data_IF_117784907074
#
_entry.id   IF_117784907074
#
_cell.length_a   1.000
_cell.length_b   1.000
_cell.length_c   1.000
_cell.angle_alpha   90.00
_cell.angle_beta   90.00
_cell.angle_gamma   90.00
#
_symmetry.space_group_name_H-M   'P 1'
#
loop_
_entity.id
_entity.type
_entity.pdbx_description
1 polymer ?
#
# COMPACT_ATOMS: atom_id res chain seq x y z
N UNK A 1 -33.62 4.69 -0.57
CA UNK A 1 -33.91 4.71 -1.89
C UNK A 1 -32.83 4.05 -2.30
N UNK A 2 -32.56 2.89 -2.54
CA UNK A 2 -31.26 1.76 -2.63
C UNK A 2 -31.02 2.34 -4.08
N UNK A 3 -29.60 3.08 -4.52
CA UNK A 3 -29.10 3.53 -5.84
C UNK A 3 -28.91 1.48 -6.17
N UNK A 4 -29.52 1.55 -7.31
CA UNK A 4 -29.13 0.54 -8.31
C UNK A 4 -28.30 0.42 -8.78
N UNK A 5 -26.60 0.07 -8.57
CA UNK A 5 -25.71 -0.09 -9.49
C UNK A 5 -25.91 -0.67 -10.39
N UNK A 6 -26.29 -0.90 -11.49
CA UNK A 6 -26.41 -1.96 -12.53
C UNK A 6 -24.72 -2.04 -12.76
N UNK A 7 -24.44 -3.58 -12.13
CA UNK A 7 -23.38 -3.84 -13.08
C UNK A 7 -23.05 -3.97 -14.43
N UNK A 8 -22.37 -2.97 -15.45
CA UNK A 8 -21.69 -3.23 -16.76
C UNK A 8 -20.30 -3.37 -16.65
N UNK A 9 -19.83 -4.65 -16.60
CA UNK A 9 -18.50 -5.00 -16.75
C UNK A 9 -18.16 -4.59 -18.14
N UNK A 10 -17.79 -3.34 -18.25
CA UNK A 10 -17.54 -2.87 -19.84
C UNK A 10 -15.70 -3.27 -19.81
N UNK A 11 -15.68 -4.25 -19.63
CA UNK A 11 -14.25 -4.43 -20.37
C UNK A 11 -14.44 -5.71 -21.28
N UNK A 12 -13.47 -5.73 -22.39
CA UNK A 12 -13.09 -6.94 -23.14
C UNK A 12 -12.92 -8.30 -22.40
N UNK A 13 -14.04 -9.06 -21.94
CA UNK A 13 -13.91 -10.29 -20.84
C UNK A 13 -12.96 -11.15 -21.67
N UNK A 14 -12.15 -10.90 -22.38
CA UNK A 14 -11.44 -11.92 -22.98
C UNK A 14 -10.01 -12.03 -22.08
N UNK A 15 -9.50 -10.02 -21.72
CA UNK A 15 -8.27 -10.34 -21.23
C UNK A 15 -8.36 -10.14 -20.11
N UNK A 16 -9.22 -9.95 -19.40
CA UNK A 16 -9.00 -9.81 -17.09
C UNK A 16 -8.98 -11.85 -17.38
N UNK A 17 -10.09 -12.56 -18.48
CA UNK A 17 -10.21 -13.98 -18.12
C UNK A 17 -9.26 -14.92 -18.62
N UNK A 18 -8.22 -14.02 -19.02
CA UNK A 18 -7.05 -15.10 -20.25
C UNK A 18 -6.27 -14.45 -18.95
N UNK A 19 -5.97 -13.20 -18.42
CA UNK A 19 -4.71 -13.02 -17.50
C UNK A 19 -4.67 -13.45 -16.07
N UNK A 20 -6.39 -13.81 -15.54
CA UNK A 20 -6.62 -14.63 -14.76
C UNK A 20 -6.34 -16.12 -14.56
N UNK A 21 -6.43 -16.75 -16.11
CA UNK A 21 -6.00 -18.28 -15.47
C UNK A 21 -4.50 -17.95 -15.85
N UNK A 22 -3.57 -17.24 -16.37
CA UNK A 22 -1.96 -17.17 -16.22
C UNK A 22 -2.00 -16.99 -14.95
N UNK A 23 -2.17 -15.80 -14.03
CA UNK A 23 -2.19 -15.61 -12.78
C UNK A 23 -3.59 -15.33 -11.88
N UNK A 24 -3.74 -16.61 -11.49
CA UNK A 24 -5.22 -17.36 -10.68
C UNK A 24 -4.69 -16.61 -9.32
N UNK A 25 -3.57 -16.12 -8.74
CA UNK A 25 -3.66 -15.91 -7.53
C UNK A 25 -3.72 -14.24 -7.43
N UNK A 26 -3.56 -13.91 -8.35
CA UNK A 26 -3.93 -12.34 -8.09
C UNK A 26 -5.50 -11.68 -8.42
N UNK A 27 -5.34 -10.75 -7.96
CA UNK A 27 -6.65 -10.06 -7.67
C UNK A 27 -7.16 -9.14 -9.00
N UNK A 28 -8.34 -9.45 -9.75
CA UNK A 28 -8.66 -8.54 -10.76
C UNK A 28 -8.42 -7.07 -10.91
N UNK A 29 -8.11 -5.86 -9.35
CA UNK A 29 -7.99 -4.76 -9.36
C UNK A 29 -6.05 -5.09 -9.82
N UNK A 30 -5.11 -5.84 -9.48
CA UNK A 30 -3.90 -6.23 -9.56
C UNK A 30 -3.46 -6.20 -11.17
N UNK A 31 -4.40 -6.82 -11.86
CA UNK A 31 -4.31 -7.60 -13.40
C UNK A 31 -4.85 -5.85 -14.31
N UNK A 32 -5.32 -5.43 -13.66
CA UNK A 32 -5.55 -4.00 -14.79
C UNK A 32 -4.71 -3.21 -13.98
N UNK A 33 -3.68 -2.93 -12.90
CA UNK A 33 -2.70 -1.87 -12.40
C UNK A 33 -1.71 -2.69 -13.33
N UNK A 34 -1.31 -3.78 -13.55
CA UNK A 34 -0.32 -4.65 -14.42
C UNK A 34 0.01 -3.93 -15.74
N UNK A 35 -1.16 -3.72 -16.20
CA UNK A 35 -1.80 -3.25 -17.34
C UNK A 35 -1.81 -2.60 -18.09
N UNK A 36 -1.86 -1.12 -17.13
CA UNK A 36 -1.33 -0.11 -17.22
C UNK A 36 -3.14 0.45 -17.06
N UNK A 37 -4.13 -0.39 -16.99
CA UNK A 37 -5.65 0.36 -16.63
C UNK A 37 -5.72 0.88 -14.84
N UNK A 38 -5.15 1.69 -14.74
CA UNK A 38 -5.07 2.46 -13.42
C UNK A 38 -6.51 2.65 -12.57
N UNK A 39 -7.35 3.59 -13.62
CA UNK A 39 -8.29 3.96 -13.22
C UNK A 39 -9.45 2.72 -12.75
N UNK A 40 -9.35 1.80 -13.53
CA UNK A 40 -9.89 0.19 -13.66
C UNK A 40 -9.39 -0.39 -12.52
N UNK A 41 -8.30 -1.02 -12.70
CA UNK A 41 -7.89 -1.18 -10.96
C UNK A 41 -7.98 -0.58 -9.61
N UNK A 42 -8.57 0.46 -9.43
CA UNK A 42 -8.71 1.23 -8.60
C UNK A 42 -10.19 1.54 -8.23
N UNK A 43 -11.15 0.68 -9.58
CA UNK A 43 -12.53 0.89 -9.24
C UNK A 43 -12.50 -0.75 -8.93
N UNK A 44 -12.12 -1.77 -9.55
CA UNK A 44 -11.95 -3.12 -8.72
C UNK A 44 -11.85 -3.08 -7.21
N UNK A 45 -10.38 -2.31 -7.04
CA UNK A 45 -9.98 -2.29 -5.90
C UNK A 45 -11.17 -2.01 -4.43
N UNK A 46 -11.49 -1.18 -5.31
CA UNK A 46 -12.52 -0.54 -4.47
C UNK A 46 -14.18 -1.01 -3.90
N UNK A 47 -14.23 -1.69 -4.55
CA UNK A 47 -15.63 -2.91 -5.25
C UNK A 47 -15.10 -3.68 -4.28
N UNK A 48 -13.75 -4.61 -4.59
CA UNK A 48 -13.50 -5.50 -3.59
C UNK A 48 -13.57 -5.72 -2.21
N UNK A 49 -12.95 -4.16 -1.55
CA UNK A 49 -12.56 -3.73 -0.28
C UNK A 49 -14.51 -3.76 0.36
N UNK A 50 -15.22 -2.76 -0.53
CA UNK A 50 -16.69 -2.44 -0.10
C UNK A 50 -17.38 -4.04 0.32
N UNK A 51 -16.78 -5.18 -0.74
CA UNK A 51 -17.67 -6.39 -1.01
C UNK A 51 -17.15 -7.24 0.41
N UNK A 52 -15.69 -6.73 0.73
CA UNK A 52 -14.89 -7.58 2.17
C UNK A 52 -15.58 -6.93 3.14
N UNK A 53 -15.52 -5.49 3.05
CA UNK A 53 -16.82 -5.28 4.71
C UNK A 53 -17.90 -5.62 4.72
N UNK A 54 -18.71 -5.72 3.20
CA UNK A 54 -20.19 -6.13 3.80
C UNK A 54 -20.07 -7.49 4.02
N UNK A 55 -19.73 -8.10 4.04
CA UNK A 55 -19.28 -10.13 3.93
C UNK A 55 -19.01 -10.04 5.02
N UNK A 56 -17.93 -9.18 5.87
CA UNK A 56 -17.20 -10.03 7.13
C UNK A 56 -17.23 -9.42 8.08
N UNK A 57 -16.92 -9.39 9.08
CA UNK A 57 -17.09 -8.80 10.89
C UNK A 57 -15.40 -8.20 10.54
N UNK A 58 -14.54 -8.41 9.47
CA UNK A 58 -13.62 -7.44 9.61
C UNK A 58 -13.88 -6.00 10.28
N UNK A 59 -12.60 -5.59 10.57
CA UNK A 59 -12.43 -4.65 11.23
C UNK A 59 -10.70 -3.52 10.81
N UNK A 60 -11.06 -2.45 10.70
CA UNK A 60 -9.61 -1.68 10.49
C UNK A 60 -9.19 -1.52 11.88
N UNK A 61 -7.80 -2.21 11.68
CA UNK A 61 -7.07 -2.02 12.92
C UNK A 61 -5.59 -1.38 12.78
N UNK A 62 -4.98 -0.67 13.65
CA UNK A 62 -3.70 -0.57 13.57
C UNK A 62 -2.90 -1.10 12.99
N UNK A 63 -1.65 -1.09 12.02
CA UNK A 63 -0.69 -1.82 11.82
C UNK A 63 0.59 -1.36 11.97
N UNK A 64 1.86 -1.76 12.16
CA UNK A 64 2.90 -0.65 12.25
C UNK A 64 3.42 0.67 12.49
N UNK A 65 3.71 1.42 13.66
CA UNK A 65 3.87 2.93 13.53
C UNK A 65 4.87 2.97 12.72
N UNK A 66 4.44 3.99 11.56
CA UNK A 66 5.73 4.84 11.18
C UNK A 66 5.70 5.96 11.32
N UNK A 67 7.34 7.09 11.54
CA UNK A 67 7.43 8.23 12.12
C UNK A 67 6.98 9.15 11.06
N UNK A 68 6.70 8.80 9.76
CA UNK A 68 5.55 9.98 9.05
C UNK A 68 4.97 9.68 8.60
N UNK A 69 4.24 8.22 8.82
CA UNK A 69 2.87 7.88 8.52
C UNK A 69 2.28 6.75 9.46
N UNK A 70 1.00 7.14 9.03
CA UNK A 70 0.33 6.44 10.20
C UNK A 70 -0.15 5.14 9.06
N UNK A 71 0.10 3.56 9.53
CA UNK A 71 -0.13 2.62 8.52
C UNK A 71 -1.78 1.69 9.84
N UNK A 72 -2.79 1.61 8.91
CA UNK A 72 -3.88 0.37 9.54
C UNK A 72 -4.08 -0.82 8.11
N UNK A 73 -4.46 -1.45 9.07
CA UNK A 73 -4.93 -2.39 7.62
C UNK A 73 -6.78 -3.43 8.11
N UNK A 74 -7.00 -4.28 7.38
CA UNK A 74 -7.77 -5.40 8.00
C UNK A 74 -7.36 -6.07 7.58
N UNK A 75 -7.37 -7.14 8.91
CA UNK A 75 -6.69 -8.73 8.84
C UNK A 75 -6.75 -9.28 8.22
N UNK A 76 -8.42 -9.24 7.28
CA UNK A 76 -8.58 -10.39 6.24
C UNK A 76 -8.63 -10.15 4.77
N UNK A 77 -8.18 -9.05 4.64
CA UNK A 77 -7.49 -7.76 3.19
C UNK A 77 -6.01 -7.55 2.81
N UNK A 78 -5.70 -8.35 2.30
CA UNK A 78 -4.23 -8.31 2.10
C UNK A 78 -3.50 -6.88 1.33
N UNK A 79 -4.06 -5.70 2.26
CA UNK A 79 -4.02 -4.53 1.98
C UNK A 79 -3.32 -3.43 3.25
N UNK A 80 -2.85 -2.86 3.25
CA UNK A 80 -2.18 -1.63 4.09
C UNK A 80 -2.68 -0.34 3.66
N UNK A 81 -3.24 0.30 4.27
CA UNK A 81 -3.55 1.76 4.28
C UNK A 81 -2.70 2.94 4.96
N UNK A 82 -2.39 3.68 4.24
CA UNK A 82 -0.91 5.17 4.48
C UNK A 82 -1.73 6.04 4.84
N UNK A 83 -1.62 6.58 5.64
CA UNK A 83 -1.85 7.98 6.07
C UNK A 83 -0.99 9.15 6.11
N UNK A 84 -0.52 10.18 5.86
CA UNK A 84 0.00 11.28 6.39
C UNK A 84 -0.03 11.92 7.65
N UNK A 85 0.93 11.59 8.59
CA UNK A 85 0.53 12.35 10.13
C UNK A 85 0.57 14.18 9.97
N UNK A 86 -0.53 14.68 10.56
CA UNK A 86 -0.42 16.16 10.23
C UNK A 86 1.08 16.61 11.40
N UNK A 87 1.44 16.07 12.31
CA UNK A 87 2.78 16.24 13.27
C UNK A 87 3.68 15.44 12.67
N UNK A 88 4.91 15.59 12.28
CA UNK A 88 5.74 14.72 12.53
C UNK A 88 7.27 14.79 13.61
N UNK A 89 7.35 13.80 13.74
CA UNK A 89 8.43 13.85 14.85
C UNK A 89 9.68 14.81 14.72
N UNK A 90 10.25 16.06 15.78
CA UNK A 90 10.89 17.06 15.68
C UNK A 90 12.14 16.81 14.73
N UNK A 91 12.71 15.25 14.89
CA UNK A 91 13.91 15.18 14.30
C UNK A 91 14.07 14.94 12.41
N UNK A 92 12.58 15.15 12.27
CA UNK A 92 12.64 14.88 10.66
C UNK A 92 11.63 16.67 10.23
N UNK A 93 12.81 16.76 9.61
CA UNK A 93 12.62 18.07 8.90
C UNK A 93 11.95 18.26 7.20
N UNK A 94 10.93 17.32 7.18
CA UNK A 94 9.92 17.06 6.47
C UNK A 94 8.68 17.63 6.31
N UNK A 95 7.98 17.94 5.51
CA UNK A 95 6.30 18.42 5.50
C UNK A 95 5.74 17.33 4.77
N UNK A 96 4.49 17.60 4.62
CA UNK A 96 3.03 16.87 4.03
C UNK A 96 3.57 17.05 2.50
N UNK A 97 3.91 18.03 1.93
CA UNK A 97 3.86 18.67 1.02
C UNK A 97 5.24 17.83 0.10
N UNK A 98 6.72 17.59 0.70
CA UNK A 98 7.43 16.85 0.30
C UNK A 98 7.49 15.14 0.76
N UNK A 99 6.66 14.89 1.65
CA UNK A 99 6.13 13.37 1.08
C UNK A 99 5.78 13.04 -0.06
N UNK A 100 4.63 13.68 -0.44
CA UNK A 100 3.74 13.41 -1.68
C UNK A 100 4.78 13.82 -2.57
N UNK A 101 5.41 14.71 -2.80
CA UNK A 101 6.14 14.77 -4.07
C UNK A 101 7.27 13.42 -4.01
N UNK A 102 7.42 12.84 -3.18
CA UNK A 102 8.45 11.60 -3.50
C UNK A 102 8.04 10.63 -3.25
N UNK A 103 6.75 10.51 -2.76
CA UNK A 103 5.89 9.21 -3.42
C UNK A 103 5.38 9.62 -5.21
N UNK A 104 5.13 10.57 -6.04
CA UNK A 104 5.10 10.91 -7.29
C UNK A 104 6.67 10.51 -8.04
N UNK A 105 7.38 11.16 -7.05
CA UNK A 105 8.50 10.98 -8.23
C UNK A 105 9.11 9.39 -8.31
N UNK A 106 9.38 9.03 -7.23
CA UNK A 106 9.57 7.37 -7.01
C UNK A 106 8.50 6.46 -8.20
N UNK A 107 7.05 6.81 -8.12
CA UNK A 107 6.18 6.30 -9.14
C UNK A 107 6.72 6.82 -10.44
N UNK A 108 7.43 7.34 -10.68
CA UNK A 108 7.24 8.02 -12.17
C UNK A 108 8.75 7.70 -12.51
N UNK A 109 9.77 7.32 -11.60
CA UNK A 109 11.27 6.62 -12.24
C UNK A 109 11.01 5.25 -11.92
N UNK A 110 10.61 4.80 -11.12
CA UNK A 110 10.62 3.13 -10.80
C UNK A 110 10.68 2.66 -11.98
N UNK A 111 11.35 2.07 -12.81
CA UNK A 111 11.46 1.14 -13.87
C UNK A 111 12.03 0.01 -13.50
N UNK A 112 12.12 -0.58 -12.32
CA UNK A 112 12.77 -1.34 -11.69
C UNK A 112 11.41 -2.53 -11.43
N UNK A 113 10.66 -2.43 -10.89
CA UNK A 113 9.01 -2.73 -10.25
C UNK A 113 9.66 -3.77 -8.75
N UNK A 114 10.50 -2.93 -8.33
CA UNK A 114 11.17 -3.13 -7.08
C UNK A 114 10.84 -2.60 -5.91
N UNK A 115 9.63 -1.60 -6.23
CA UNK A 115 9.29 -0.90 -5.21
C UNK A 115 7.57 -1.26 -5.46
N UNK A 116 7.28 -1.47 -3.72
CA UNK A 116 5.99 -1.89 -3.71
C UNK A 116 5.03 -0.98 -4.62
N UNK A 117 3.91 -1.85 -5.15
CA UNK A 117 2.56 -1.12 -6.10
C UNK A 117 1.74 -0.42 -5.02
N UNK A 118 1.91 1.24 -5.33
CA UNK A 118 1.30 1.88 -4.31
C UNK A 118 0.34 2.76 -4.77
N UNK A 119 -1.73 2.19 -4.84
CA UNK A 119 -2.54 3.44 -5.54
C UNK A 119 -2.78 4.30 -4.32
N UNK A 120 -2.90 6.03 -4.99
CA UNK A 120 -3.59 7.08 -4.22
C UNK A 120 -4.67 6.93 -4.47
N UNK A 121 -5.46 7.07 -3.32
CA UNK A 121 -6.95 7.57 -3.35
C UNK A 121 -7.52 8.87 -2.70
N UNK A 122 -8.29 9.50 -3.22
CA UNK A 122 -8.58 10.57 -2.80
C UNK A 122 -10.65 10.49 -2.15
N UNK A 123 -11.21 10.78 -0.98
CA UNK A 123 -11.90 11.18 -0.41
C UNK A 123 -12.38 9.45 -0.13
N UNK A 124 -12.06 8.83 0.16
CA UNK A 124 -12.07 7.15 1.08
C UNK A 124 -13.69 7.43 1.87
N UNK A 125 -14.74 6.65 1.71
CA UNK A 125 -15.56 6.94 3.08
C UNK A 125 -15.80 5.21 3.38
N UNK A 126 -15.76 4.87 4.30
CA UNK A 126 -16.17 3.34 5.09
C UNK A 126 -16.88 4.16 6.66
N UNK A 127 -17.83 3.02 6.29
CA UNK A 127 -18.79 2.16 7.67
C UNK A 127 -18.16 2.78 8.81
N UNK A 128 -18.37 3.86 10.06
CA UNK A 128 -17.82 4.12 11.12
C UNK A 128 -18.06 2.70 11.36
N UNK A 129 -18.56 1.98 12.13
CA UNK A 129 -18.87 0.78 12.69
C UNK A 129 -17.87 -0.46 12.13
N UNK A 130 -16.81 -0.10 10.83
CA UNK A 130 -16.25 -1.25 10.39
C UNK A 130 -14.45 -0.90 11.02
N UNK A 131 -14.50 0.29 11.55
CA UNK A 131 -13.58 0.94 12.35
C UNK A 131 -13.40 -0.37 13.88
N UNK A 132 -12.07 -0.51 14.31
CA UNK A 132 -11.72 -0.87 15.66
C UNK A 132 -11.49 0.74 16.35
N UNK A 133 -12.32 0.90 17.57
CA UNK A 133 -12.68 2.27 18.22
C UNK A 133 -11.08 2.85 18.60
N UNK A 134 -9.92 2.23 19.28
CA UNK A 134 -8.66 2.59 19.36
C UNK A 134 -8.02 3.24 18.18
N UNK A 135 -8.44 2.16 16.71
CA UNK A 135 -7.89 2.48 15.75
C UNK A 135 -8.29 3.57 14.98
N UNK A 136 -9.31 4.07 15.17
CA UNK A 136 -10.08 5.31 14.98
C UNK A 136 -9.95 6.25 15.72
N UNK A 137 -9.85 6.38 17.00
CA UNK A 137 -8.98 7.18 17.62
C UNK A 137 -7.86 7.58 17.55
N UNK A 138 -6.91 6.84 17.12
CA UNK A 138 -5.16 7.05 16.90
C UNK A 138 -5.29 8.59 14.97
N UNK A 139 -6.14 7.44 14.65
CA UNK A 139 -5.89 8.14 13.64
C UNK A 139 -7.10 9.40 13.18
N UNK A 140 -7.76 9.82 14.12
CA UNK A 140 -8.50 11.46 14.15
C UNK A 140 -7.21 12.05 15.22
N UNK A 141 -6.24 11.91 16.28
CA UNK A 141 -5.60 12.07 16.92
C UNK A 141 -4.20 12.78 15.75
N UNK A 142 -3.83 11.30 15.26
CA UNK A 142 -2.63 11.80 14.41
C UNK A 142 -2.81 12.63 12.91
N UNK A 143 -3.80 12.83 12.43
CA UNK A 143 -4.19 13.13 10.72
C UNK A 143 -5.66 13.90 11.07
N UNK A 144 -6.16 14.61 11.97
CA UNK A 144 -7.34 15.21 11.79
C UNK A 144 -7.83 16.60 10.39
N UNK A 145 -6.29 16.48 10.00
CA UNK A 145 -6.51 17.00 8.53
C UNK A 145 -7.37 16.32 7.34
N UNK A 146 -6.90 15.31 7.88
CA UNK A 146 -6.85 13.75 6.75
C UNK A 146 -7.76 13.12 7.07
N UNK A 147 -8.58 12.49 8.32
CA UNK A 147 -9.71 11.81 8.79
C UNK A 147 -10.73 12.40 9.32
N UNK A 148 -12.07 12.66 8.89
CA UNK A 148 -13.00 12.64 9.62
C UNK A 148 -14.23 12.01 9.95
N UNK A 149 -14.91 12.35 10.64
CA UNK A 149 -16.34 11.71 10.90
C UNK A 149 -17.49 12.45 10.49
N UNK A 150 -18.41 12.02 9.73
CA UNK A 150 -19.52 12.61 9.28
C UNK A 150 -20.66 11.30 9.19
N UNK A 151 -21.16 11.74 10.28
CA UNK A 151 -22.55 10.54 10.89
C UNK A 151 -21.64 9.23 10.89
N UNK A 152 -22.49 8.37 10.08
CA UNK A 152 -21.87 6.86 9.97
C UNK A 152 -20.99 6.54 9.56
N UNK A 153 -20.35 7.78 8.87
CA UNK A 153 -19.17 7.52 7.74
C UNK A 153 -17.89 8.12 8.28
N UNK A 154 -16.94 7.49 8.32
CA UNK A 154 -14.96 7.75 8.50
C UNK A 154 -14.87 8.72 6.39
N UNK A 155 -14.98 9.74 6.32
CA UNK A 155 -13.62 10.31 5.55
C UNK A 155 -12.63 10.42 5.26
N UNK A 156 -11.80 9.58 4.73
CA UNK A 156 -10.38 9.90 4.56
C UNK A 156 -9.72 10.62 3.36
N UNK A 157 -9.53 11.58 3.36
CA UNK A 157 -9.51 12.86 2.42
C UNK A 157 -8.71 12.21 1.45
N UNK A 158 -7.13 11.74 2.11
CA UNK A 158 -5.80 11.19 1.27
C UNK A 158 -5.15 10.07 1.63
N UNK A 159 -5.60 8.81 0.93
CA UNK A 159 -4.71 7.55 1.67
C UNK A 159 -4.10 6.99 0.44
N UNK A 160 -2.86 6.32 0.28
CA UNK A 160 -2.04 5.33 -0.17
C UNK A 160 -2.59 3.89 0.58
N UNK A 161 -2.51 3.35 -0.93
CA UNK A 161 -2.81 2.03 -0.47
C UNK A 161 -1.59 0.58 -0.84
N UNK A 162 -1.35 -0.48 -0.12
CA UNK A 162 -0.16 -1.06 -0.64
C UNK A 162 -0.07 -2.47 -0.23
N UNK A 163 -0.06 -3.14 -0.89
CA UNK A 163 0.21 -5.12 -0.71
C UNK A 163 0.94 -5.18 0.41
N UNK A 164 0.27 -5.92 1.59
CA UNK A 164 0.67 -6.09 2.80
C UNK A 164 1.66 -7.51 2.38
N UNK A 165 3.14 -6.77 2.31
CA UNK A 165 4.19 -7.86 3.04
C UNK A 165 4.55 -7.96 4.42
N UNK A 166 5.25 -8.89 4.26
CA UNK A 166 5.99 -9.73 5.59
C UNK A 166 7.20 -8.72 5.87
N UNK A 167 7.99 -7.65 6.64
CA UNK A 167 9.14 -7.33 6.74
C UNK A 167 10.00 -8.00 6.78
N UNK A 168 11.35 -7.68 6.04
CA UNK A 168 12.48 -8.70 5.95
C UNK A 168 12.90 -9.03 7.29
N UNK A 169 12.89 -8.59 8.30
CA UNK A 169 13.69 -8.45 9.39
C UNK A 169 12.64 -9.76 10.04
N UNK A 170 11.40 -10.22 10.29
CA UNK A 170 10.62 -10.47 10.59
C UNK A 170 10.54 -12.00 10.01
N UNK A 171 10.92 -11.65 8.67
CA UNK A 171 10.38 -12.99 7.83
C UNK A 171 12.20 -14.14 7.46
N UNK A 172 13.12 -13.08 8.11
CA UNK A 172 14.09 -13.87 8.72
C UNK A 172 14.22 -14.76 9.83
N UNK A 173 13.77 -14.31 10.85
CA UNK A 173 13.46 -14.78 12.20
C UNK A 173 12.89 -16.41 12.12
N UNK A 174 12.29 -16.52 11.18
CA UNK A 174 10.56 -17.55 10.82
C UNK A 174 11.68 -18.75 10.17
N UNK A 175 12.57 -17.89 9.12
CA UNK A 175 12.90 -18.35 7.92
C UNK A 175 13.99 -19.62 8.09
N UNK A 176 13.82 -20.81 7.19
CA UNK A 176 15.08 -21.65 6.95
C UNK A 176 16.02 -21.10 6.46
N UNK A 177 17.84 -21.78 6.55
CA UNK A 177 18.67 -21.27 6.00
C UNK A 177 18.56 -21.45 4.87
N UNK A 178 18.09 -21.87 3.55
CA UNK A 178 17.63 -22.20 2.21
C UNK A 178 16.58 -20.32 2.17
N UNK A 179 15.82 -20.34 2.81
CA UNK A 179 14.97 -19.22 2.46
C UNK A 179 15.61 -17.74 2.81
N UNK A 180 16.06 -18.21 4.21
CA UNK A 180 16.99 -16.78 4.36
C UNK A 180 18.47 -16.54 3.67
N UNK A 181 19.21 -17.48 2.83
CA UNK A 181 19.86 -16.98 1.59
C UNK A 181 19.14 -16.56 -0.08
N UNK A 182 18.25 -17.24 0.28
CA UNK A 182 17.29 -16.59 -1.09
C UNK A 182 17.01 -14.99 -1.11
N UNK A 183 16.35 -14.82 0.13
CA UNK A 183 16.10 -13.71 0.62
C UNK A 183 17.15 -12.34 0.30
N UNK A 184 18.33 -12.86 1.05
CA UNK A 184 19.38 -11.93 1.64
C UNK A 184 20.01 -11.90 -0.34
N UNK A 185 20.23 -13.07 -1.04
CA UNK A 185 20.49 -12.74 -1.99
C UNK A 185 19.36 -11.51 -3.23
N UNK A 186 18.14 -11.81 -2.92
CA UNK A 186 16.98 -11.23 -3.74
C UNK A 186 16.82 -9.43 -3.44
N UNK A 187 17.40 -9.67 -1.75
CA UNK A 187 17.49 -8.23 -0.92
C UNK A 187 18.59 -7.33 -1.74
N UNK A 188 20.14 -8.34 -1.87
CA UNK A 188 21.01 -7.83 -2.34
C UNK A 188 21.21 -7.12 -4.00
N UNK A 189 20.20 -8.20 -4.74
CA UNK A 189 19.36 -8.12 -5.81
C UNK A 189 18.58 -6.32 -6.34
N UNK A 190 18.00 -6.69 -5.29
CA UNK A 190 16.97 -5.19 -4.80
C UNK A 190 17.47 -3.96 -5.10
N UNK A 191 18.91 -3.66 -4.03
CA UNK A 191 19.80 -3.08 -4.14
C UNK A 191 20.27 -2.34 -5.09
N UNK A 192 20.92 -3.48 -6.12
CA UNK A 192 21.97 -3.15 -7.02
C UNK A 192 20.82 -2.97 -8.12
N UNK A 193 19.59 -3.06 -8.21
CA UNK A 193 18.75 -2.94 -9.68
C UNK A 193 18.00 -1.05 -8.97
N UNK A 194 17.99 -1.01 -7.76
CA UNK A 194 17.25 0.66 -7.70
C UNK A 194 18.54 1.45 -7.99
N UNK A 195 19.97 1.14 -7.30
CA UNK A 195 21.01 2.10 -7.74
C UNK A 195 20.88 2.17 -8.98
N UNK A 196 20.66 1.03 -9.88
CA UNK A 196 21.44 1.17 -11.39
C UNK A 196 19.87 2.28 -11.87
N UNK A 197 18.50 2.31 -10.86
CA UNK A 197 17.50 3.21 -11.62
C UNK A 197 17.67 4.54 -11.29
N UNK A 198 19.06 4.63 -10.11
CA UNK A 198 19.20 6.15 -9.64
C UNK A 198 18.26 6.34 -8.40
N UNK A 199 17.69 4.85 -7.63
CA UNK A 199 17.23 5.42 -6.87
C UNK A 199 17.59 5.17 -5.50
N UNK A 200 17.97 5.99 -4.58
CA UNK A 200 18.70 5.33 -3.25
C UNK A 200 17.48 5.52 -1.99
N UNK A 201 17.37 3.90 -1.13
CA UNK A 201 16.52 4.46 -0.02
C UNK A 201 17.59 5.26 1.01
N UNK A 202 17.04 6.02 1.57
CA UNK A 202 17.11 7.09 2.50
C UNK A 202 17.88 6.10 3.76
N UNK A 203 17.25 4.98 3.94
CA UNK A 203 17.00 4.16 5.29
C UNK A 203 17.27 2.42 4.50
N UNK A 204 18.16 1.99 4.43
CA UNK A 204 18.51 0.37 4.21
C UNK A 204 18.43 -0.53 5.10
N UNK A 205 17.14 -0.02 6.55
CA UNK A 205 17.03 -1.18 7.41
C UNK A 205 15.95 -2.29 6.97
N UNK A 206 16.57 -3.25 7.44
CA UNK A 206 15.85 -4.49 6.51
C UNK A 206 14.24 -4.45 7.21
N UNK A 207 13.37 -3.84 8.17
CA UNK A 207 12.25 -3.49 8.22
C UNK A 207 11.56 -3.22 7.42
N UNK A 208 12.31 -1.78 6.31
CA UNK A 208 11.67 -1.27 5.09
C UNK A 208 11.48 -2.18 4.06
N UNK A 209 12.14 -3.02 3.95
CA UNK A 209 11.77 -4.58 2.96
C UNK A 209 11.13 -5.14 2.91
N UNK A 210 10.37 -5.92 2.01
CA UNK A 210 8.51 -6.50 2.50
C UNK A 210 9.10 -7.86 1.39
N UNK A 211 8.97 -8.89 2.12
CA UNK A 211 8.99 -10.36 1.50
C UNK A 211 7.18 -10.63 1.31
N UNK A 212 7.37 -10.61 -0.15
CA UNK A 212 5.70 -11.30 -0.96
C UNK A 212 5.65 -12.70 -0.91
N UNK A 213 4.37 -13.05 -0.69
CA UNK A 213 4.25 -14.74 -0.79
C UNK A 213 5.33 -15.44 -1.89
N UNK A 214 5.14 -14.74 -3.30
CA UNK A 214 5.99 -15.47 -4.16
C UNK A 214 7.37 -15.13 -4.37
N UNK A 215 7.91 -14.40 -3.63
CA UNK A 215 9.12 -13.91 -3.41
C UNK A 215 9.92 -13.21 -3.91
N UNK A 216 9.45 -11.92 -4.82
CA UNK A 216 10.39 -11.24 -4.57
C UNK A 216 10.42 -9.80 -3.10
N UNK A 217 11.87 -10.05 -2.66
CA UNK A 217 11.99 -8.97 -1.72
C UNK A 217 11.94 -7.33 -2.47
N UNK A 218 10.74 -6.96 -2.23
CA UNK A 218 10.50 -5.35 -2.18
C UNK A 218 10.91 -4.39 -1.54
N UNK A 219 10.83 -2.94 -1.93
CA UNK A 219 10.98 -1.66 -0.81
C UNK A 219 9.77 -1.26 -0.67
N UNK A 220 9.26 -1.18 1.22
CA UNK A 220 8.46 -0.75 1.30
C UNK A 220 8.22 0.92 1.24
N UNK A 221 7.28 1.75 0.98
CA UNK A 221 7.03 3.16 1.26
C UNK A 221 7.62 3.74 2.10
N UNK A 222 7.97 3.26 3.78
CA UNK A 222 7.19 3.66 5.05
C UNK A 222 8.57 4.51 5.80
N UNK A 223 9.64 4.42 4.77
CA UNK A 223 10.94 5.51 5.15
C UNK A 223 11.58 5.94 4.18
N UNK A 224 11.20 6.09 3.19
CA UNK A 224 12.24 6.66 2.26
C UNK A 224 12.46 8.08 2.19
N UNK A 225 13.26 8.38 2.73
CA UNK A 225 14.18 9.76 2.18
C UNK A 225 14.82 9.60 0.57
N UNK A 226 14.38 9.74 -0.19
CA UNK A 226 14.85 9.50 -1.64
C UNK A 226 15.49 10.33 -1.99
N UNK A 227 16.92 10.05 -1.98
CA UNK A 227 17.58 11.76 -3.21
C UNK A 227 18.01 10.79 -4.51
N UNK A 228 17.72 11.44 -5.35
CA UNK A 228 17.72 11.58 -6.65
C UNK A 228 19.16 12.28 -6.30
N UNK A 229 20.09 11.57 -7.03
CA UNK A 229 21.72 11.91 -7.68
C UNK A 229 21.29 12.85 -8.73
N UNK A 230 21.92 14.06 -8.36
CA UNK A 230 22.19 15.07 -9.28
C UNK A 230 23.28 14.72 -10.13
N UNK A 231 22.69 14.70 -11.39
CA UNK A 231 23.28 14.29 -13.13
C UNK A 231 23.70 15.50 -13.09
#
# INVERSE_FOLDING_TARGET
MKPKFRSSSLLPAPISWSMKRILPGKHVAELYTSIGFYKHGKSEFYRALIDHLASTDDRFIMAERGMVMSVFTLPGFNTVFKIIKDRFSPSKNVDRATVIEKYRLVKSVDRVGRMADTQEFADFRFPLGKFDPACLEELLEVAPSTVQVEGETVLIRHCWTERRMTPLNLYLENANAAQVREALDDYGLAIKQLAAANIFPGDMLLKNFGVTRHAPVMVGWCSMTMTKSAS
#
